data_IF_698140501433
#
_entry.id   IF_698140501433
#
_cell.length_a   1.000
_cell.length_b   1.000
_cell.length_c   1.000
_cell.angle_alpha   90.00
_cell.angle_beta   90.00
_cell.angle_gamma   90.00
#
_symmetry.space_group_name_H-M   'P 1'
#
loop_
_entity.id
_entity.type
_entity.pdbx_description
1 polymer ?
#
# COMPACT_ATOMS: atom_id res chain seq x y z
N UNK A 1 3.56 5.12 -6.47
CA UNK A 1 3.34 6.69 -6.79
C UNK A 1 3.55 7.77 -5.60
N UNK A 2 4.39 8.25 -5.80
CA UNK A 2 4.41 9.68 -4.96
C UNK A 2 3.23 10.69 -5.47
N UNK A 3 2.73 11.70 -4.53
CA UNK A 3 2.44 12.91 -4.79
C UNK A 3 2.91 13.71 -3.71
N UNK A 4 3.48 14.69 -4.35
CA UNK A 4 4.31 15.78 -2.94
C UNK A 4 5.37 15.14 -1.91
N UNK A 5 5.69 14.59 -2.73
CA UNK A 5 6.87 13.49 -1.78
C UNK A 5 5.80 12.52 -0.28
N UNK A 6 4.83 12.79 -0.88
CA UNK A 6 4.08 11.26 -0.11
C UNK A 6 3.54 9.99 -0.66
N UNK A 7 3.95 9.10 -0.30
CA UNK A 7 3.49 7.98 -1.06
C UNK A 7 1.87 7.67 -0.98
N UNK A 8 1.10 8.44 -2.18
CA UNK A 8 -0.49 8.00 -2.34
C UNK A 8 -0.95 6.94 -2.92
N UNK A 9 -0.23 6.08 -3.81
CA UNK A 9 -0.75 4.99 -4.61
C UNK A 9 0.58 4.23 -4.41
N UNK A 10 0.27 2.59 -4.14
CA UNK A 10 0.79 1.28 -4.40
C UNK A 10 0.37 0.37 -5.62
N UNK A 11 0.85 -0.03 -6.45
CA UNK A 11 0.50 -1.04 -7.30
C UNK A 11 1.57 -1.97 -7.46
N UNK A 12 0.30 -3.42 -7.40
CA UNK A 12 1.35 -4.44 -6.91
C UNK A 12 0.62 -5.47 -8.43
N UNK A 13 1.28 -6.07 -9.11
CA UNK A 13 3.26 -6.07 -9.25
C UNK A 13 3.80 -5.04 -9.72
N UNK A 14 4.32 -3.86 -9.47
CA UNK A 14 5.18 -2.99 -10.23
C UNK A 14 4.86 -2.75 -11.67
N UNK A 15 3.98 -1.63 -11.86
CA UNK A 15 4.11 -1.87 -13.92
C UNK A 15 5.13 -1.52 -14.64
N UNK A 16 5.87 -2.10 -15.76
CA UNK A 16 7.10 -1.68 -16.00
C UNK A 16 8.17 -2.05 -15.43
N UNK A 17 8.39 -2.68 -14.56
CA UNK A 17 9.78 -2.62 -13.83
C UNK A 17 10.62 -4.20 -14.29
N UNK A 18 11.70 -3.70 -15.07
CA UNK A 18 12.40 -4.75 -15.73
C UNK A 18 12.55 -5.94 -14.85
N UNK A 19 12.62 -7.43 -15.37
CA UNK A 19 12.81 -8.14 -14.57
C UNK A 19 14.22 -8.02 -13.60
N UNK A 20 15.07 -8.00 -14.27
CA UNK A 20 16.52 -7.89 -14.16
C UNK A 20 16.66 -6.89 -12.93
N UNK A 21 15.95 -5.62 -12.90
CA UNK A 21 15.81 -4.49 -11.63
C UNK A 21 14.93 -4.94 -11.20
N UNK A 22 14.03 -5.40 -10.73
CA UNK A 22 13.42 -6.04 -9.81
C UNK A 22 14.02 -7.20 -9.26
N UNK A 23 14.86 -7.86 -9.64
CA UNK A 23 16.03 -9.22 -8.77
C UNK A 23 16.76 -8.21 -8.36
N UNK A 24 17.44 -7.10 -8.99
CA UNK A 24 18.82 -6.85 -8.84
C UNK A 24 18.24 -6.35 -7.09
N UNK A 25 17.14 -5.78 -7.19
CA UNK A 25 16.29 -5.18 -6.02
C UNK A 25 16.05 -5.56 -5.24
N UNK A 26 15.26 -6.94 -5.31
CA UNK A 26 15.22 -7.85 -4.45
C UNK A 26 16.47 -8.11 -3.43
N UNK A 27 17.48 -8.98 -4.51
CA UNK A 27 18.69 -9.25 -3.62
C UNK A 27 19.56 -8.61 -2.25
N UNK A 28 19.35 -6.79 -3.41
CA UNK A 28 19.93 -6.39 -2.15
C UNK A 28 19.29 -5.41 -1.17
N UNK A 29 17.78 -5.93 -1.26
CA UNK A 29 17.20 -5.94 0.39
C UNK A 29 17.29 -7.08 1.01
N UNK A 30 17.18 -8.26 0.49
CA UNK A 30 17.80 -9.46 0.81
C UNK A 30 18.80 -9.28 1.92
N UNK A 31 20.42 -9.16 1.16
CA UNK A 31 21.73 -8.91 1.65
C UNK A 31 21.44 -7.71 3.16
N UNK A 32 20.66 -6.49 2.72
CA UNK A 32 20.69 -5.68 3.76
C UNK A 32 19.80 -6.21 4.61
N UNK A 33 18.71 -7.12 4.88
CA UNK A 33 18.09 -7.51 6.05
C UNK A 33 19.22 -8.52 6.83
N UNK A 34 19.76 -9.24 5.59
CA UNK A 34 20.80 -10.44 6.86
C UNK A 34 22.05 -9.65 6.75
N UNK A 35 22.69 -8.85 6.64
CA UNK A 35 23.70 -8.08 7.35
C UNK A 35 23.15 -7.47 8.30
N UNK A 36 22.30 -6.80 8.62
CA UNK A 36 21.28 -5.98 9.63
C UNK A 36 21.07 -7.12 10.44
N UNK A 37 20.92 -7.97 10.67
CA UNK A 37 19.86 -9.55 11.59
C UNK A 37 18.58 -8.46 11.35
N UNK A 38 18.23 -8.42 10.66
CA UNK A 38 16.68 -7.40 10.47
C UNK A 38 15.61 -8.95 11.19
N UNK A 39 15.03 -8.83 12.11
CA UNK A 39 14.07 -10.08 12.83
C UNK A 39 12.50 -9.19 12.20
N UNK A 40 11.84 -9.75 11.27
CA UNK A 40 10.24 -9.47 10.90
C UNK A 40 10.31 -8.76 9.76
N UNK A 41 9.76 -8.03 9.79
CA UNK A 41 9.09 -7.27 8.28
C UNK A 41 10.54 -6.04 7.64
N UNK A 42 11.04 -6.28 6.40
CA UNK A 42 11.82 -5.00 6.25
C UNK A 42 10.82 -4.80 4.50
N UNK A 43 10.92 -2.87 5.14
CA UNK A 43 10.85 -2.34 3.54
C UNK A 43 12.18 -1.66 2.90
N UNK A 44 12.48 -1.77 1.53
CA UNK A 44 13.29 -1.01 1.17
C UNK A 44 12.42 -0.31 0.39
N UNK A 45 12.52 1.34 0.37
CA UNK A 45 12.09 1.70 -0.76
C UNK A 45 13.05 2.63 -1.31
N UNK A 46 13.24 2.29 -2.91
CA UNK A 46 14.01 2.37 -4.16
C UNK A 46 13.55 3.35 -5.04
N UNK A 47 14.25 4.06 -5.12
CA UNK A 47 13.60 5.04 -6.92
C UNK A 47 14.51 4.21 -7.56
N UNK A 48 13.83 3.98 -8.92
CA UNK A 48 14.11 2.80 -9.96
C UNK A 48 14.88 4.41 -10.83
N UNK A 49 16.44 4.20 -11.81
CA UNK A 49 17.42 5.04 -12.45
C UNK A 49 17.65 4.05 -13.39
N UNK A 50 16.74 4.40 -14.15
CA UNK A 50 17.01 3.15 -15.87
C UNK A 50 18.49 3.61 -16.60
N UNK A 51 19.24 3.15 -16.87
CA UNK A 51 20.98 3.20 -17.21
C UNK A 51 22.11 3.57 -16.10
N UNK A 52 21.69 3.70 -14.97
CA UNK A 52 22.58 4.06 -14.09
C UNK A 52 22.94 3.12 -13.18
N UNK A 53 23.75 2.54 -13.09
CA UNK A 53 23.99 1.73 -12.08
C UNK A 53 23.03 0.55 -12.42
N UNK A 54 22.88 -0.06 -10.70
CA UNK A 54 21.87 -1.47 -10.54
C UNK A 54 20.80 -1.02 -11.09
N UNK A 55 20.78 0.16 -11.35
CA UNK A 55 19.42 0.84 -12.11
C UNK A 55 18.28 1.07 -11.07
N UNK A 56 18.54 1.39 -10.07
CA UNK A 56 17.94 2.09 -8.60
C UNK A 56 18.27 2.04 -7.48
N UNK A 57 18.38 3.34 -6.88
CA UNK A 57 18.89 3.67 -5.84
C UNK A 57 17.76 3.51 -4.36
N UNK A 58 18.32 3.39 -3.23
CA UNK A 58 18.04 3.37 -1.81
C UNK A 58 17.17 4.84 -1.46
N UNK A 59 16.28 4.74 -1.33
CA UNK A 59 15.34 5.78 -0.56
C UNK A 59 15.08 5.65 0.61
N UNK A 60 14.94 4.77 1.27
CA UNK A 60 15.09 4.67 2.92
C UNK A 60 14.95 3.60 3.03
N UNK A 61 15.15 2.68 4.53
CA UNK A 61 14.98 1.36 4.82
C UNK A 61 14.04 1.79 6.37
N UNK A 62 12.91 0.97 5.97
CA UNK A 62 11.98 0.69 7.53
C UNK A 62 11.86 -0.87 7.87
N UNK A 63 12.37 -1.12 9.17
CA UNK A 63 12.31 -2.29 9.79
C UNK A 63 11.23 -2.36 10.94
N UNK A 64 10.15 -2.88 10.28
CA UNK A 64 8.38 -2.83 10.99
C UNK A 64 7.71 -2.56 9.35
N UNK A 65 6.52 -2.80 9.67
CA UNK A 65 5.28 -2.94 8.81
C UNK A 65 5.56 -1.53 8.30
N UNK A 66 5.13 -0.95 7.28
CA UNK A 66 5.73 -0.32 6.27
C UNK A 66 3.66 0.34 5.10
N UNK A 67 3.83 1.01 5.10
CA UNK A 67 3.13 1.66 4.22
C UNK A 67 2.92 1.12 2.99
N UNK A 68 3.98 1.09 2.02
CA UNK A 68 4.02 0.53 0.97
C UNK A 68 3.63 -0.88 0.96
N UNK A 69 3.47 -1.31 1.67
CA UNK A 69 2.96 -2.90 2.22
C UNK A 69 1.42 -3.28 2.57
N UNK A 70 0.93 -2.09 2.97
CA UNK A 70 -0.41 -2.30 3.53
C UNK A 70 -1.74 -2.88 2.48
N UNK A 71 -1.13 -3.01 1.37
CA UNK A 71 -2.01 -4.00 -0.29
C UNK A 71 -1.90 -5.51 0.48
N UNK A 72 -1.00 -5.49 1.35
CA UNK A 72 -1.41 -6.94 1.68
C UNK A 72 -2.18 -7.61 2.72
N UNK A 73 -2.81 -6.32 3.05
CA UNK A 73 -4.18 -7.16 4.42
C UNK A 73 -5.08 -7.45 3.17
N UNK A 74 -5.29 -7.35 2.31
CA UNK A 74 -6.70 -7.94 1.19
C UNK A 74 -5.97 -8.76 -0.11
N UNK A 75 -4.58 -8.27 -0.79
CA UNK A 75 -4.16 -8.77 -1.83
C UNK A 75 -2.90 -9.77 -1.38
N UNK A 76 -2.38 -10.14 -0.22
CA UNK A 76 -1.83 -11.86 -0.01
C UNK A 76 -2.19 -12.21 0.98
N UNK A 77 -2.41 -13.85 1.18
CA UNK A 77 -2.31 -15.26 1.63
C UNK A 77 -2.40 -14.75 3.62
N UNK A 78 -0.95 -14.15 3.84
CA UNK A 78 -0.17 -13.41 5.10
C UNK A 78 -0.16 -11.87 4.74
N UNK A 79 -1.06 -10.83 5.20
CA UNK A 79 -0.28 -9.86 5.82
C UNK A 79 0.84 -9.26 6.09
N UNK A 80 2.03 -8.27 5.52
CA UNK A 80 2.71 -7.71 6.51
C UNK A 80 2.81 -7.49 8.10
N UNK A 81 1.57 -7.09 8.70
CA UNK A 81 1.31 -7.15 9.89
C UNK A 81 1.67 -8.18 10.81
N UNK A 82 0.37 -9.48 10.10
CA UNK A 82 0.60 -10.92 10.25
C UNK A 82 2.16 -11.62 10.81
N UNK A 83 2.91 -11.31 9.55
CA UNK A 83 4.07 -11.99 9.09
C UNK A 83 5.22 -11.06 10.07
N UNK A 84 4.90 -9.95 10.26
CA UNK A 84 5.43 -8.96 11.25
C UNK A 84 5.70 -9.92 13.16
N UNK A 85 4.06 -10.13 13.51
CA UNK A 85 3.89 -11.00 14.74
C UNK A 85 4.79 -12.13 14.29
N UNK A 86 4.59 -12.68 13.49
CA UNK A 86 5.01 -14.68 13.63
C UNK A 86 6.37 -14.21 13.45
N UNK A 87 6.81 -13.58 12.77
CA UNK A 87 8.27 -13.02 13.53
C UNK A 87 9.28 -12.83 13.83
N UNK A 88 8.54 -12.14 15.16
CA UNK A 88 8.87 -11.30 16.36
C UNK A 88 8.54 -11.94 17.37
N UNK A 89 7.94 -13.50 16.85
CA UNK A 89 7.19 -13.85 18.53
C UNK A 89 7.64 -15.47 18.05
N UNK A 90 8.81 -15.97 17.32
CA UNK A 90 9.38 -16.95 16.84
C UNK A 90 8.48 -17.89 16.06
N UNK A 91 7.21 -17.60 15.54
CA UNK A 91 6.67 -18.39 14.79
C UNK A 91 6.50 -18.85 13.21
N UNK A 92 6.18 -19.56 12.88
CA UNK A 92 6.43 -20.43 11.66
C UNK A 92 5.54 -19.20 10.28
N UNK A 93 6.21 -18.55 9.49
CA UNK A 93 5.95 -17.44 8.90
C UNK A 93 4.47 -18.12 7.77
N UNK A 94 4.21 -17.35 7.29
CA UNK A 94 2.55 -17.58 6.75
C UNK A 94 3.38 -17.52 5.07
N UNK A 95 2.37 -17.96 4.01
CA UNK A 95 2.20 -17.75 2.78
C UNK A 95 2.36 -16.44 2.00
N UNK A 96 3.36 -16.07 1.49
CA UNK A 96 3.45 -14.88 0.64
C UNK A 96 2.98 -14.55 -0.58
N UNK A 97 2.05 -15.11 -1.25
CA UNK A 97 1.07 -15.69 -2.19
C UNK A 97 0.91 -14.61 -2.26
N UNK A 98 -0.16 -13.82 -3.26
CA UNK A 98 -0.78 -12.76 -3.94
C UNK A 98 -2.22 -13.20 -4.24
N UNK A 99 -3.31 -13.25 -3.48
CA UNK A 99 -4.92 -13.74 -4.10
C UNK A 99 -5.05 -13.57 -4.92
N UNK A 100 -4.43 -12.47 -5.71
CA UNK A 100 -4.73 -11.49 -7.08
C UNK A 100 -3.79 -11.27 -7.40
N UNK A 101 -4.16 -11.50 -9.59
CA UNK A 101 -2.99 -11.21 -10.26
C UNK A 101 -2.61 -9.81 -9.53
N UNK A 102 -2.84 -8.49 -9.67
CA UNK A 102 -2.86 -7.14 -9.10
C UNK A 102 -3.67 -6.92 -8.11
N UNK A 103 -3.16 -5.68 -7.65
CA UNK A 103 -3.36 -5.04 -5.85
C UNK A 103 -3.37 -3.52 -6.51
N UNK A 104 -4.28 -2.83 -6.21
CA UNK A 104 -4.12 -1.11 -6.19
C UNK A 104 -4.21 -1.03 -4.60
N UNK A 105 -3.59 -0.40 -3.83
CA UNK A 105 -3.54 0.20 -2.68
C UNK A 105 -3.69 1.55 -2.82
N UNK A 106 -4.66 2.54 -2.31
CA UNK A 106 -4.62 4.23 -2.32
C UNK A 106 -4.60 4.71 -0.85
N UNK A 107 -4.01 5.82 -0.63
CA UNK A 107 -3.60 6.31 0.45
C UNK A 107 -5.31 6.77 0.80
N UNK A 108 -5.74 6.98 2.10
CA UNK A 108 -6.83 7.58 2.00
C UNK A 108 -6.41 8.79 2.98
N UNK A 109 -5.91 10.10 2.55
CA UNK A 109 -5.72 11.52 3.24
C UNK A 109 -6.54 11.98 4.23
N UNK A 110 -6.17 12.74 5.30
CA UNK A 110 -7.38 13.73 5.89
C UNK A 110 -7.63 15.27 5.16
N UNK A 111 -8.82 15.10 4.59
CA UNK A 111 -9.49 16.47 4.07
C UNK A 111 -10.54 16.76 5.06
N UNK A 112 -11.70 17.59 4.35
CA UNK A 112 -13.01 18.41 4.86
C UNK A 112 -14.03 17.25 6.11
N UNK A 113 -13.87 16.08 5.64
CA UNK A 113 -14.34 15.21 6.57
C UNK A 113 -14.12 14.51 8.18
N UNK A 114 -14.64 15.06 8.99
CA UNK A 114 -14.64 14.16 10.14
C UNK A 114 -14.68 13.29 10.41
N UNK A 115 -16.22 12.78 10.07
CA UNK A 115 -16.63 11.43 10.14
C UNK A 115 -16.56 10.54 8.92
N UNK A 116 -14.81 9.34 9.28
CA UNK A 116 -14.69 9.00 8.10
C UNK A 116 -15.48 7.90 7.97
N UNK A 117 -16.23 7.11 8.83
CA UNK A 117 -17.22 5.99 9.18
C UNK A 117 -18.41 6.93 8.30
N UNK A 118 -18.66 7.77 8.59
CA UNK A 118 -20.35 8.38 7.52
C UNK A 118 -20.63 7.84 5.89
N UNK A 119 -19.29 7.75 5.42
CA UNK A 119 -18.76 7.61 4.39
C UNK A 119 -18.99 6.36 3.79
N UNK A 120 -18.59 4.92 4.76
CA UNK A 120 -18.95 3.59 4.39
C UNK A 120 -20.34 3.10 3.49
N UNK A 121 -21.64 3.69 4.09
CA UNK A 121 -22.76 3.20 3.05
C UNK A 121 -22.78 3.41 1.18
N UNK A 122 -21.85 4.88 1.67
CA UNK A 122 -21.52 5.30 -0.08
C UNK A 122 -20.77 4.49 -0.67
N UNK A 123 -19.52 4.33 0.19
CA UNK A 123 -18.48 3.45 -0.84
C UNK A 123 -19.13 2.20 -1.06
N UNK A 124 -19.27 1.30 -0.06
CA UNK A 124 -19.96 -0.04 0.01
C UNK A 124 -21.07 -0.30 -0.91
N UNK A 125 -21.74 0.84 -1.44
CA UNK A 125 -22.44 0.66 -2.39
C UNK A 125 -22.20 0.87 -3.75
N UNK A 126 -21.55 1.87 -3.87
CA UNK A 126 -20.68 2.19 -5.04
C UNK A 126 -19.25 1.56 -5.58
N UNK A 127 -18.58 1.22 -4.44
CA UNK A 127 -17.48 0.20 -5.17
C UNK A 127 -17.33 -1.49 -4.07
N UNK A 128 -18.15 -1.73 -4.16
CA UNK A 128 -18.72 -3.16 -3.65
C UNK A 128 -17.03 -4.36 -3.40
N UNK A 129 -15.76 -3.72 -4.78
CA UNK A 129 -15.05 -4.44 -4.28
C UNK A 129 -13.84 -3.68 -3.53
N UNK A 130 -14.37 -2.80 -3.52
CA UNK A 130 -13.25 -1.54 -2.19
C UNK A 130 -13.29 -2.35 -1.40
N UNK A 131 -11.67 -2.47 -0.20
CA UNK A 131 -11.75 -2.75 0.95
C UNK A 131 -11.04 -1.66 1.85
N UNK A 132 -12.03 -1.23 2.76
CA UNK A 132 -11.32 0.21 3.65
C UNK A 132 -11.04 -0.10 4.94
N UNK A 133 -9.80 0.29 4.75
CA UNK A 133 -8.79 0.64 6.46
C UNK A 133 -9.24 2.14 6.64
N UNK A 134 -9.40 2.00 8.42
CA UNK A 134 -9.26 2.87 8.62
C UNK A 134 -8.42 2.96 9.76
N UNK A 135 -7.36 4.13 10.38
CA UNK A 135 -6.77 4.06 11.41
C UNK A 135 -6.99 4.50 12.69
N UNK A 136 -8.48 4.78 13.01
CA UNK A 136 -8.51 6.03 13.86
C UNK A 136 -7.96 6.84 14.47
N UNK A 137 -7.30 7.76 13.74
CA UNK A 137 -6.64 8.45 13.33
C UNK A 137 -7.54 9.95 13.46
N UNK A 138 -7.23 11.15 14.37
CA UNK A 138 -8.11 12.52 13.93
C UNK A 138 -7.41 13.26 12.58
N UNK A 139 -8.46 13.58 11.95
CA UNK A 139 -8.30 13.67 10.77
C UNK A 139 -7.66 14.92 10.34
N UNK A 140 -6.66 15.48 9.53
CA UNK A 140 -6.25 16.69 9.51
C UNK A 140 -5.86 16.63 7.84
N UNK A 141 -5.57 17.89 7.58
CA UNK A 141 -5.29 17.99 6.53
C UNK A 141 -3.56 17.46 5.63
N UNK A 142 -3.73 16.31 4.62
CA UNK A 142 -2.71 15.70 4.32
C UNK A 142 -2.05 14.47 5.50
N UNK A 143 -3.17 14.11 6.55
CA UNK A 143 -2.54 13.07 7.18
C UNK A 143 -3.36 11.99 6.62
N UNK A 144 -2.43 10.69 6.70
CA UNK A 144 -2.87 9.37 5.97
C UNK A 144 -3.35 8.97 7.35
N UNK A 145 -4.84 8.84 7.08
CA UNK A 145 -5.93 8.47 8.03
C UNK A 145 -7.09 6.85 7.59
N UNK A 146 -6.22 6.28 6.49
CA UNK A 146 -6.79 5.20 6.45
C UNK A 146 -6.14 5.05 4.61
N UNK A 147 -6.28 3.71 4.35
CA UNK A 147 -6.15 3.18 2.82
C UNK A 147 -7.36 2.23 2.49
N UNK A 148 -7.67 2.32 0.91
CA UNK A 148 -8.53 1.46 0.30
C UNK A 148 -7.71 0.63 -0.95
N UNK A 149 -8.24 -0.47 -0.60
CA UNK A 149 -6.96 -1.61 -1.44
C UNK A 149 -8.23 -2.02 -2.15
N UNK A 150 -8.02 -2.47 -3.73
CA UNK A 150 -8.65 -3.09 -4.83
C UNK A 150 -8.01 -4.01 -5.47
N UNK A 151 -8.67 -5.54 -5.61
CA UNK A 151 -7.66 -6.90 -5.68
C UNK A 151 -8.36 -7.56 -7.27
N UNK A 152 -7.74 -7.31 -7.96
CA UNK A 152 -8.64 -7.77 -9.74
C UNK A 152 -7.01 -8.32 -10.61
N UNK A 153 -7.77 -8.74 -12.31
CA UNK A 153 -6.90 -9.08 -12.80
C UNK A 153 -5.95 -8.02 -13.50
N UNK A 154 -4.54 -8.58 -13.86
CA UNK A 154 -3.74 -7.87 -13.74
C UNK A 154 -4.03 -6.75 -15.40
N UNK A 155 -4.60 -7.49 -16.09
CA UNK A 155 -5.50 -6.25 -17.46
C UNK A 155 -6.30 -4.97 -17.10
N UNK A 156 -6.98 -5.50 -15.75
CA UNK A 156 -7.60 -4.24 -15.67
C UNK A 156 -7.16 -2.79 -14.39
N UNK A 157 -5.76 -3.10 -14.53
CA UNK A 157 -5.22 -1.92 -13.45
C UNK A 157 -5.55 -0.52 -13.13
N UNK A 158 -5.81 0.04 -14.82
CA UNK A 158 -6.40 1.13 -14.94
C UNK A 158 -7.80 1.15 -14.12
N UNK A 159 -8.45 0.46 -13.81
CA UNK A 159 -10.08 0.55 -13.27
C UNK A 159 -9.72 0.34 -12.29
N UNK A 160 -8.85 -0.64 -11.37
CA UNK A 160 -8.56 -0.90 -9.85
C UNK A 160 -8.39 0.43 -9.05
N UNK A 161 -7.73 1.16 -10.50
CA UNK A 161 -6.93 2.40 -9.52
C UNK A 161 -7.73 3.19 -9.86
N UNK A 162 -8.91 3.27 -10.54
CA UNK A 162 -9.78 4.18 -11.18
C UNK A 162 -10.92 4.00 -9.39
N UNK A 163 -11.40 2.96 -9.32
CA UNK A 163 -12.15 2.24 -8.01
C UNK A 163 -11.48 2.52 -6.63
N UNK A 164 -9.87 2.91 -6.49
CA UNK A 164 -9.72 2.77 -5.12
C UNK A 164 -9.12 4.41 -5.13
N UNK A 165 -9.29 5.25 -6.34
CA UNK A 165 -8.97 6.83 -6.15
C UNK A 165 -10.34 7.44 -6.28
N UNK A 166 -11.86 6.84 -6.74
CA UNK A 166 -13.05 6.98 -6.49
C UNK A 166 -13.15 7.15 -4.78
N UNK A 167 -13.54 5.58 -4.58
CA UNK A 167 -13.26 5.23 -3.34
C UNK A 167 -12.77 6.01 -1.83
N UNK A 168 -11.78 6.12 -2.26
CA UNK A 168 -10.87 7.10 -0.83
C UNK A 168 -11.35 8.73 -1.30
N UNK A 169 -11.93 9.41 -2.50
CA UNK A 169 -12.09 10.38 -2.78
C UNK A 169 -13.76 10.53 -1.94
N UNK A 170 -14.22 9.38 -1.90
CA UNK A 170 -15.93 9.92 -1.12
C UNK A 170 -15.86 9.67 0.38
N UNK A 171 -14.54 8.82 0.68
CA UNK A 171 -14.15 8.88 2.74
C UNK A 171 -13.68 10.46 2.74
N UNK A 172 -12.70 10.66 1.89
CA UNK A 172 -12.39 12.04 1.94
C UNK A 172 -13.17 13.22 2.39
N UNK A 173 -14.21 13.24 1.44
CA UNK A 173 -15.32 14.55 1.01
C UNK A 173 -16.61 14.47 1.21
N UNK A 174 -16.89 13.02 2.09
CA UNK A 174 -18.71 13.00 2.76
C UNK A 174 -18.81 14.21 3.10
N UNK A 175 -20.13 14.32 2.90
CA UNK A 175 -20.38 15.32 3.52
C UNK A 175 -20.42 16.94 3.39
N UNK A 176 -18.85 17.13 2.87
CA UNK A 176 -18.41 18.75 2.42
C UNK A 176 -19.28 19.28 2.00
N UNK A 177 -20.32 18.91 0.84
CA UNK A 177 -21.17 20.02 0.59
C UNK A 177 -22.45 20.25 1.29
N UNK A 178 -22.56 19.86 2.52
CA UNK A 178 -23.55 20.30 3.19
C UNK A 178 -23.35 20.99 3.79
N UNK A 179 -22.00 21.17 4.15
CA UNK A 179 -21.65 22.44 4.76
C UNK A 179 -21.22 23.67 4.83
N UNK A 180 -21.08 23.78 3.50
CA UNK A 180 -20.99 25.26 2.34
C UNK A 180 -22.33 25.87 1.75
#
# INVERSE_FOLDING_TARGET
>A
IQVDSVCNEVIVPAPNLAPDIAESARRAALTIASELGVTGVMAAELFETPGRGPGFLINELAMRPHNSGHWTQDGSVTSQFEQHLRAVLDLPLGSTDRVAEATVMKNVLGGENQNLYGAFPEVMAAYPEAKVHLYGKSVRPGRKVGHVNVTGPSESIDRLRQVANEAAAVIRDHGAAENA
#
